data_IF_959599385624
#
_entry.id   IF_959599385624
#
_cell.length_a   1.000
_cell.length_b   1.000
_cell.length_c   1.000
_cell.angle_alpha   90.00
_cell.angle_beta   90.00
_cell.angle_gamma   90.00
#
_symmetry.space_group_name_H-M   'P 1'
#
loop_
_entity.id
_entity.type
_entity.pdbx_description
1 polymer ?
#
# COMPACT_ATOMS: atom_id res chain seq x y z
N UNK A 1 1.05 -20.74 13.00
CA UNK A 1 1.12 -19.18 11.72
C UNK A 1 2.22 -18.39 11.61
N UNK A 2 2.87 -18.98 10.61
CA UNK A 2 4.57 -18.13 10.11
C UNK A 2 4.05 -16.39 10.12
N UNK A 3 4.84 -15.74 10.10
CA UNK A 3 4.80 -14.28 10.73
C UNK A 3 4.52 -13.68 9.40
N UNK A 4 4.58 -13.90 8.21
CA UNK A 4 3.75 -13.30 7.33
C UNK A 4 2.46 -13.72 6.70
N UNK A 5 1.84 -15.04 7.14
CA UNK A 5 0.26 -14.85 7.37
C UNK A 5 -0.41 -14.42 8.30
N UNK A 6 0.17 -14.02 9.57
CA UNK A 6 0.01 -12.83 10.53
C UNK A 6 -0.21 -11.96 10.32
N UNK A 7 0.90 -11.28 9.01
CA UNK A 7 1.15 -9.62 8.52
C UNK A 7 -0.33 -9.75 7.55
N UNK A 8 -0.46 -10.78 6.64
CA UNK A 8 -1.67 -11.08 6.00
C UNK A 8 -2.83 -10.65 6.53
N UNK A 9 -3.05 -11.14 7.12
CA UNK A 9 -4.36 -11.53 8.25
C UNK A 9 -4.91 -10.07 8.69
N UNK A 10 -3.67 -9.47 9.21
CA UNK A 10 -4.07 -8.10 9.56
C UNK A 10 -4.24 -7.27 8.51
N UNK A 11 -3.70 -7.20 7.53
CA UNK A 11 -3.87 -6.51 6.30
C UNK A 11 -5.13 -6.31 5.72
N UNK A 12 -5.38 -7.59 5.54
CA UNK A 12 -6.94 -7.73 5.29
C UNK A 12 -7.67 -7.42 5.84
N UNK A 13 -7.26 -7.42 7.17
CA UNK A 13 -8.63 -7.08 8.47
C UNK A 13 -8.79 -5.72 8.29
N UNK A 14 -7.83 -4.76 8.46
CA UNK A 14 -7.39 -3.24 8.21
C UNK A 14 -8.63 -3.27 6.21
N UNK A 15 -8.05 -4.08 5.41
CA UNK A 15 -9.02 -3.93 4.13
C UNK A 15 -10.50 -3.77 3.90
N UNK A 16 -10.58 -4.84 5.00
CA UNK A 16 -12.17 -5.34 5.07
C UNK A 16 -13.07 -4.49 6.30
N UNK A 17 -12.13 -3.48 7.33
CA UNK A 17 -12.83 -2.93 7.87
C UNK A 17 -12.28 -1.84 8.11
N UNK A 18 -11.91 -1.09 6.42
CA UNK A 18 -11.47 0.56 6.79
C UNK A 18 -12.61 0.91 7.04
N UNK A 19 -13.33 1.27 6.59
CA UNK A 19 -14.83 2.59 7.51
C UNK A 19 -14.62 2.62 8.71
N UNK A 20 -15.12 0.93 9.65
CA UNK A 20 -15.45 1.16 10.74
C UNK A 20 -14.10 1.78 11.49
N UNK A 21 -12.43 1.43 10.99
CA UNK A 21 -11.74 2.41 11.50
C UNK A 21 -11.94 3.46 11.84
N UNK A 22 -12.38 4.16 10.24
CA UNK A 22 -12.24 5.83 10.19
C UNK A 22 -13.76 6.16 11.29
N UNK A 23 -14.71 5.48 11.41
CA UNK A 23 -15.41 6.10 12.23
C UNK A 23 -15.11 5.58 13.59
N UNK A 24 -14.54 5.02 14.21
CA UNK A 24 -13.76 4.79 15.61
C UNK A 24 -13.02 5.40 15.84
N UNK A 25 -12.07 6.03 14.68
CA UNK A 25 -11.71 7.09 15.13
C UNK A 25 -12.06 8.46 14.98
N UNK A 26 -13.02 8.73 14.20
CA UNK A 26 -13.53 10.08 14.35
C UNK A 26 -14.63 10.01 15.65
N UNK A 27 -14.81 8.75 16.02
CA UNK A 27 -15.84 8.38 17.52
C UNK A 27 -14.84 8.93 18.98
N UNK A 28 -13.51 8.64 18.92
CA UNK A 28 -12.43 8.71 19.53
C UNK A 28 -12.32 10.06 19.49
N UNK A 29 -12.02 11.16 18.86
CA UNK A 29 -12.03 12.79 18.16
C UNK A 29 -12.76 13.00 19.16
N UNK A 30 -13.87 12.79 18.94
CA UNK A 30 -15.13 13.32 19.63
C UNK A 30 -15.66 12.74 21.05
N UNK A 31 -15.19 11.89 21.56
CA UNK A 31 -15.38 11.37 23.09
C UNK A 31 -14.47 11.25 23.44
N UNK A 32 -13.22 11.21 23.27
CA UNK A 32 -12.04 11.42 24.35
C UNK A 32 -11.65 12.87 25.27
N UNK A 33 -11.63 12.34 26.34
CA UNK A 33 -11.07 13.81 27.08
C UNK A 33 -9.56 14.15 27.23
N UNK A 34 -8.90 12.80 26.57
CA UNK A 34 -7.43 13.09 26.68
C UNK A 34 -6.84 13.59 25.68
N UNK A 35 -6.18 14.73 25.38
CA UNK A 35 -5.40 15.12 24.45
C UNK A 35 -4.65 14.42 23.76
N UNK A 36 -3.54 13.68 23.85
CA UNK A 36 -3.10 12.75 23.04
C UNK A 36 -3.62 11.61 22.18
N UNK A 37 -4.42 11.22 22.92
CA UNK A 37 -5.71 10.10 22.39
C UNK A 37 -6.22 10.78 21.07
N UNK A 38 -6.56 11.87 21.21
CA UNK A 38 -7.14 12.77 20.05
C UNK A 38 -5.94 13.05 18.80
N UNK A 39 -4.73 13.50 19.22
CA UNK A 39 -3.41 13.62 18.45
C UNK A 39 -3.63 12.38 17.77
N UNK A 40 -3.24 11.45 18.00
CA UNK A 40 -2.94 9.92 17.71
C UNK A 40 -3.83 9.84 17.03
N UNK A 41 -5.15 9.98 17.34
CA UNK A 41 -6.66 9.02 16.35
C UNK A 41 -6.58 10.08 15.38
N UNK A 42 -6.35 11.56 15.46
CA UNK A 42 -6.38 12.41 14.32
C UNK A 42 -4.69 12.08 13.14
N UNK A 43 -3.93 11.85 14.06
CA UNK A 43 -2.69 11.56 12.90
C UNK A 43 -2.92 10.31 12.13
N UNK A 44 -3.63 9.28 12.79
CA UNK A 44 -3.49 7.69 11.81
C UNK A 44 -5.29 8.14 10.87
N UNK A 45 -6.05 8.61 11.33
CA UNK A 45 -6.98 9.02 10.69
C UNK A 45 -6.23 9.89 9.60
N UNK A 46 -5.98 10.84 9.40
CA UNK A 46 -4.96 11.20 8.33
C UNK A 46 -4.42 10.67 7.38
N UNK A 47 -3.43 9.62 8.07
CA UNK A 47 -2.70 9.11 7.11
C UNK A 47 -3.67 8.22 6.34
N UNK A 48 -5.11 7.44 6.97
CA UNK A 48 -5.98 6.53 6.45
C UNK A 48 -6.36 6.79 5.20
N UNK A 49 -6.68 8.52 5.36
CA UNK A 49 -7.19 9.49 4.08
C UNK A 49 -6.77 9.64 3.04
N UNK A 50 -5.55 9.40 3.55
CA UNK A 50 -4.45 9.42 1.67
C UNK A 50 -4.66 8.53 1.07
N UNK A 51 -4.87 8.65 0.10
CA UNK A 51 -5.03 8.22 -1.58
C UNK A 51 -4.01 7.03 -1.61
N UNK A 52 -2.67 7.80 -0.98
CA UNK A 52 -0.95 6.61 -1.21
C UNK A 52 -1.20 5.64 -0.31
N UNK A 53 -2.31 5.59 0.85
CA UNK A 53 -2.18 4.92 2.04
C UNK A 53 -3.56 3.51 1.33
N UNK A 54 -4.72 4.16 0.53
CA UNK A 54 -5.32 3.45 -0.11
C UNK A 54 -4.64 2.14 -1.03
N UNK A 55 -3.90 2.93 -1.81
CA UNK A 55 -3.20 2.65 -2.97
C UNK A 55 -2.09 1.45 -2.36
N UNK A 56 -1.24 2.40 -1.34
CA UNK A 56 -0.10 0.84 -0.47
C UNK A 56 -1.51 -0.40 -0.30
N UNK A 57 -2.28 -0.27 0.45
CA UNK A 57 -2.98 -1.46 1.12
C UNK A 57 -3.34 -2.12 0.02
N UNK A 58 -3.53 -1.68 -0.96
CA UNK A 58 -4.51 -3.01 -2.18
C UNK A 58 -3.23 -3.40 -2.45
N UNK A 59 -2.48 -2.70 -2.87
CA UNK A 59 -0.91 -3.76 -3.23
C UNK A 59 -0.50 -4.44 -2.66
N UNK A 60 0.00 -3.71 -1.21
CA UNK A 60 0.64 -5.03 -0.63
C UNK A 60 -0.76 -6.05 -0.08
N UNK A 61 -1.79 -6.10 -0.38
CA UNK A 61 -2.38 -6.68 -0.04
C UNK A 61 -2.53 -8.32 -1.31
N UNK A 62 -2.71 -7.60 -2.51
CA UNK A 62 -2.38 -8.94 -3.72
C UNK A 62 -1.03 -9.32 -3.94
N UNK A 63 0.05 -8.60 -3.08
CA UNK A 63 1.67 -9.27 -3.55
C UNK A 63 1.32 -10.52 -2.26
N UNK A 64 0.91 -10.25 -0.71
CA UNK A 64 1.05 -10.67 0.53
C UNK A 64 -0.04 -12.19 0.25
N UNK A 65 -0.78 -11.85 -0.71
CA UNK A 65 -1.53 -12.65 -0.76
C UNK A 65 -1.26 -14.15 -1.66
N UNK A 66 -0.32 -13.61 -2.75
CA UNK A 66 0.52 -14.44 -3.65
C UNK A 66 1.47 -15.09 -2.65
N UNK A 67 2.11 -14.77 -1.90
CA UNK A 67 3.36 -14.74 -1.10
C UNK A 67 2.55 -16.17 -0.17
N UNK A 68 1.68 -15.70 0.68
CA UNK A 68 0.65 -16.56 1.28
C UNK A 68 0.52 -18.21 1.00
N UNK A 69 0.12 -17.89 -0.40
CA UNK A 69 -0.54 -18.85 -0.67
C UNK A 69 0.25 -20.16 -0.93
N UNK A 70 1.66 -19.38 -1.54
CA UNK A 70 2.35 -20.87 -1.70
C UNK A 70 3.35 -20.63 -0.77
N UNK A 71 3.79 -19.69 0.25
CA UNK A 71 4.19 -20.20 1.76
C UNK A 71 3.43 -21.45 2.74
N UNK A 72 1.92 -21.32 2.54
CA UNK A 72 0.74 -22.10 3.04
C UNK A 72 0.94 -23.51 2.53
N UNK A 73 1.28 -23.34 1.04
CA UNK A 73 1.50 -25.07 0.11
C UNK A 73 2.45 -25.21 0.78
N UNK A 74 3.91 -24.69 0.48
CA UNK A 74 5.08 -25.44 1.03
C UNK A 74 5.48 -25.85 2.35
N UNK A 75 4.64 -25.11 3.17
CA UNK A 75 4.51 -25.76 4.61
C UNK A 75 3.80 -27.19 4.90
N UNK A 76 3.12 -27.53 3.55
CA UNK A 76 2.37 -28.75 4.13
C UNK A 76 3.26 -30.16 4.13
N UNK A 77 2.79 -30.66 4.75
CA UNK A 77 3.72 -32.28 4.86
C UNK A 77 3.51 -32.89 3.93
N UNK A 78 2.31 -32.41 2.88
CA UNK A 78 2.08 -33.53 1.89
C UNK A 78 2.67 -33.23 0.40
N UNK A 79 3.59 -31.99 0.84
CA UNK A 79 4.04 -31.15 -0.71
C UNK A 79 5.17 -32.14 -1.09
N UNK A 80 4.93 -32.31 -2.50
CA UNK A 80 6.00 -32.97 -3.03
C UNK A 80 6.91 -31.95 -3.96
N UNK A 81 7.99 -32.70 -4.60
CA UNK A 81 8.55 -31.64 -4.98
C UNK A 81 7.89 -30.43 -6.84
N UNK A 82 7.63 -31.52 -7.60
CA UNK A 82 7.13 -30.89 -8.73
C UNK A 82 5.82 -30.07 -8.43
N UNK A 83 4.83 -30.30 -7.29
CA UNK A 83 3.58 -29.02 -6.77
C UNK A 83 4.38 -28.05 -6.08
N UNK A 84 5.81 -28.19 -5.57
CA UNK A 84 6.52 -26.98 -4.61
C UNK A 84 7.13 -26.02 -5.80
N UNK A 85 7.51 -26.79 -7.20
CA UNK A 85 8.05 -26.08 -8.35
C UNK A 85 7.17 -25.30 -8.59
N UNK A 86 5.80 -26.10 -9.06
CA UNK A 86 4.48 -25.08 -10.01
C UNK A 86 4.06 -24.02 -8.97
N UNK A 87 3.57 -24.57 -7.49
CA UNK A 87 3.26 -23.31 -6.92
C UNK A 87 4.39 -22.14 -6.92
N UNK A 88 5.74 -22.08 -6.95
CA UNK A 88 6.70 -21.04 -6.94
C UNK A 88 6.55 -20.59 -8.15
N UNK A 89 6.32 -21.20 -9.61
CA UNK A 89 6.08 -20.52 -10.41
C UNK A 89 4.79 -19.93 -10.65
N UNK A 90 3.71 -20.30 -10.23
CA UNK A 90 2.52 -19.85 -10.05
C UNK A 90 2.46 -18.29 -8.95
N UNK A 91 2.97 -18.61 -8.32
CA UNK A 91 3.52 -17.29 -7.57
C UNK A 91 4.07 -16.08 -8.10
N UNK A 92 5.76 -16.65 -9.26
CA UNK A 92 6.50 -15.68 -9.87
C UNK A 92 5.35 -14.97 -11.13
N UNK A 93 4.73 -15.53 -11.98
CA UNK A 93 3.91 -15.36 -12.74
C UNK A 93 2.94 -14.22 -12.31
N UNK A 94 1.91 -14.69 -11.38
CA UNK A 94 1.42 -14.12 -10.74
C UNK A 94 1.95 -12.36 -9.79
N UNK A 95 2.96 -12.39 -9.13
CA UNK A 95 3.49 -11.41 -9.08
C UNK A 95 4.07 -10.55 -10.41
N UNK A 96 4.40 -11.30 -11.31
CA UNK A 96 5.35 -9.82 -12.39
C UNK A 96 3.65 -9.97 -13.54
N UNK A 97 2.68 -10.71 -13.41
CA UNK A 97 1.67 -9.95 -13.80
C UNK A 97 1.10 -8.90 -12.56
N UNK A 98 1.29 -8.56 -11.30
CA UNK A 98 0.96 -7.49 -10.96
C UNK A 98 1.76 -6.33 -11.25
N UNK A 99 3.03 -6.44 -11.83
CA UNK A 99 4.04 -5.39 -11.79
C UNK A 99 3.56 -5.37 -13.58
N UNK A 100 3.28 -5.76 -14.50
CA UNK A 100 2.98 -5.94 -15.45
C UNK A 100 1.57 -4.94 -15.55
N UNK A 101 0.93 -4.77 -15.12
CA UNK A 101 -1.08 -4.89 -14.81
C UNK A 101 -1.52 -3.61 -13.52
N UNK A 102 0.00 -2.79 -13.45
CA UNK A 102 0.14 -1.84 -12.15
C UNK A 102 -0.89 -0.46 -12.29
N UNK A 103 -1.36 -1.05 -13.83
CA UNK A 103 -2.45 0.19 -14.40
C UNK A 103 -3.62 0.12 -13.40
N UNK A 104 -3.84 -1.17 -13.50
CA UNK A 104 -5.20 -2.00 -12.98
C UNK A 104 -5.31 -2.35 -11.05
N UNK A 105 -4.55 -1.92 -11.08
CA UNK A 105 -4.27 -1.78 -9.51
C UNK A 105 -4.51 -0.61 -9.11
N UNK A 106 -3.85 0.62 -10.06
CA UNK A 106 -4.26 2.12 -9.66
C UNK A 106 -5.86 2.30 -9.87
N UNK A 107 -6.63 1.65 -10.91
CA UNK A 107 -7.71 1.69 -11.22
C UNK A 107 -8.83 0.86 -10.12
N UNK A 108 -8.36 0.14 -9.60
CA UNK A 108 -9.21 -0.41 -8.24
C UNK A 108 -8.94 0.32 -6.87
N UNK A 109 -7.88 0.72 -7.27
CA UNK A 109 -7.46 1.90 -5.77
C UNK A 109 -8.29 2.80 -5.87
N UNK A 110 -8.61 3.35 -7.17
CA UNK A 110 -9.37 5.02 -7.48
C UNK A 110 -11.05 4.38 -7.12
N UNK A 111 -11.13 3.27 -7.66
CA UNK A 111 -12.73 2.62 -7.29
C UNK A 111 -13.36 2.59 -5.96
N UNK A 112 -12.21 1.95 -5.05
CA UNK A 112 -12.17 2.08 -3.53
C UNK A 112 -11.90 3.24 -2.67
N UNK A 113 -11.50 3.97 -3.04
CA UNK A 113 -10.88 5.79 -2.69
C UNK A 113 -12.41 6.13 -2.75
N UNK A 114 -13.38 6.26 -4.04
CA UNK A 114 -14.06 6.72 -4.44
C UNK A 114 -15.25 5.92 -3.67
N UNK A 115 -15.49 5.12 -3.46
CA UNK A 115 -16.31 3.90 -2.26
C UNK A 115 -16.28 4.61 -1.01
N UNK A 116 -14.98 5.08 -0.77
CA UNK A 116 -14.72 5.62 1.00
C UNK A 116 -14.85 6.72 1.06
N UNK A 117 -15.44 7.92 0.18
CA UNK A 117 -15.11 8.81 0.09
C UNK A 117 -13.41 9.87 -0.05
N UNK A 118 -12.94 9.48 -0.77
CA UNK A 118 -11.14 9.63 -0.40
C UNK A 118 -10.98 10.10 -1.75
N UNK A 119 -10.44 11.41 -2.11
CA UNK A 119 -9.96 12.00 -3.30
C UNK A 119 -8.88 11.25 -3.38
N UNK A 120 -8.95 10.42 -4.85
CA UNK A 120 -8.35 9.52 -5.26
C UNK A 120 -6.84 10.79 -6.26
N UNK A 121 -6.20 11.25 -5.55
CA UNK A 121 -5.24 12.09 -6.35
C UNK A 121 -4.10 11.72 -4.51
N UNK A 122 -2.81 11.49 -5.68
CA UNK A 122 -1.54 11.34 -4.95
C UNK A 122 -1.18 12.75 -4.51
N UNK A 123 -0.69 13.29 -2.99
CA UNK A 123 -0.17 14.45 -2.57
C UNK A 123 1.34 14.72 -2.92
N UNK A 124 0.88 16.06 -4.24
CA UNK A 124 2.38 16.67 -4.79
C UNK A 124 2.88 16.73 -3.44
N UNK A 125 4.17 15.80 -3.11
CA UNK A 125 5.04 16.55 -1.88
C UNK A 125 6.22 17.91 -2.70
N UNK A 126 6.24 18.82 -1.64
CA UNK A 126 7.22 19.97 -2.00
C UNK A 126 8.51 19.44 -2.13
N UNK A 127 8.92 19.11 -3.08
CA UNK A 127 10.82 18.89 -3.62
C UNK A 127 10.99 20.15 -2.11
N UNK A 128 12.58 19.67 -1.71
CA UNK A 128 12.80 20.49 -0.89
C UNK A 128 13.95 20.86 -1.65
N UNK A 129 14.29 21.96 -2.38
CA UNK A 129 15.12 22.77 -3.05
C UNK A 129 16.29 23.13 -2.49
N UNK A 130 17.13 22.04 -1.96
CA UNK A 130 18.76 22.00 -1.15
C UNK A 130 19.22 23.24 -2.03
N UNK A 131 20.15 23.98 -1.63
CA UNK A 131 20.65 25.06 -2.27
C UNK A 131 22.16 24.22 -3.13
N UNK A 132 22.11 24.81 -4.20
CA UNK A 132 23.35 24.12 -4.96
C UNK A 132 24.56 24.98 -4.92
N UNK A 133 25.31 24.37 -4.62
CA UNK A 133 26.72 24.92 -4.32
C UNK A 133 26.87 24.50 -6.18
N UNK A 134 27.53 26.29 -6.75
CA UNK A 134 27.29 26.42 -8.32
C UNK A 134 28.56 25.49 -8.91
N UNK A 135 29.25 24.13 -8.55
CA UNK A 135 30.21 23.34 -9.00
C UNK A 135 29.31 21.69 -9.02
N UNK A 136 28.43 21.82 -8.76
CA UNK A 136 28.10 20.53 -8.66
C UNK A 136 27.04 19.89 -10.06
N UNK A 137 27.25 19.77 -11.31
CA UNK A 137 26.66 19.65 -12.18
C UNK A 137 25.91 18.34 -11.85
N UNK A 138 24.77 17.63 -11.08
CA UNK A 138 23.83 17.01 -11.24
C UNK A 138 23.28 16.46 -12.43
N UNK A 139 23.40 15.59 -13.10
CA UNK A 139 22.56 15.15 -14.14
C UNK A 139 21.10 14.48 -13.73
N UNK A 140 21.22 14.16 -12.40
CA UNK A 140 19.58 13.75 -12.22
C UNK A 140 18.69 14.83 -12.67
N UNK A 141 19.19 16.13 -11.78
CA UNK A 141 17.79 17.08 -11.68
C UNK A 141 17.29 17.65 -13.51
N UNK A 142 18.17 17.60 -14.36
CA UNK A 142 17.60 17.16 -15.95
C UNK A 142 16.66 16.11 -16.38
N UNK A 143 16.52 15.10 -15.91
CA UNK A 143 15.85 13.75 -16.19
C UNK A 143 14.44 14.20 -15.35
N UNK A 144 14.48 15.04 -13.85
CA UNK A 144 13.24 15.10 -13.76
C UNK A 144 12.66 16.17 -13.94
N UNK A 145 13.19 17.30 -14.80
CA UNK A 145 12.40 18.62 -15.44
C UNK A 145 11.91 17.76 -16.89
N UNK A 146 12.25 17.01 -17.84
CA UNK A 146 12.09 16.06 -18.91
C UNK A 146 10.92 15.39 -18.52
N UNK A 147 10.85 14.84 -17.46
CA UNK A 147 9.50 14.05 -17.07
C UNK A 147 7.72 14.85 -16.57
N UNK A 148 8.88 16.27 -16.07
CA UNK A 148 7.60 16.88 -15.69
C UNK A 148 6.91 18.10 -17.01
N UNK A 149 7.42 18.08 -18.12
CA UNK A 149 7.03 18.49 -19.41
C UNK A 149 6.11 17.95 -20.44
N UNK A 150 6.04 16.73 -20.15
CA UNK A 150 5.04 15.21 -20.73
C UNK A 150 3.81 15.23 -20.09
N UNK A 151 3.32 15.65 -19.39
CA UNK A 151 1.96 15.36 -18.43
C UNK A 151 0.75 16.94 -17.97
#
# INVERSE_FOLDING_TARGET
MTRWSSRFDSEISIRNNYISILKVLSNILLTSTKQDEKQEALAIKKHMEKFQFVFLLIFQCQVLQSINLTSKALQSPKIDLENAKTMLNSSLTSIENLRDNFANIKEEAIGLAKKWGITPEFEKKRHRKVRQLFDDFNADEKLQERHRTIV
#
